data_IF_242229850848
#
_entry.id   IF_242229850848
#
_cell.length_a   1.000
_cell.length_b   1.000
_cell.length_c   1.000
_cell.angle_alpha   90.00
_cell.angle_beta   90.00
_cell.angle_gamma   90.00
#
_symmetry.space_group_name_H-M   'P 1'
#
loop_
_entity.id
_entity.type
_entity.pdbx_description
1 polymer ?
#
# COMPACT_ATOMS: atom_id res chain seq x y z
N UNK A 1 -15.76 5.90 -1.63
CA UNK A 1 -15.37 4.58 -1.45
C UNK A 1 -14.79 4.11 -0.37
N UNK A 2 -15.54 3.56 0.49
CA UNK A 2 -15.11 2.36 1.81
C UNK A 2 -14.34 1.55 1.80
N UNK A 3 -13.41 1.08 2.63
CA UNK A 3 -12.30 0.35 2.39
C UNK A 3 -12.19 -0.72 3.83
N UNK A 4 -12.57 -1.82 3.39
CA UNK A 4 -12.07 -3.11 4.67
C UNK A 4 -10.74 -3.38 4.64
N UNK A 5 -10.23 -3.94 6.01
CA UNK A 5 -9.18 -4.02 6.01
C UNK A 5 -9.14 -4.99 6.94
N UNK A 6 -8.77 -6.18 6.18
CA UNK A 6 -9.24 -7.64 7.01
C UNK A 6 -7.77 -8.09 7.15
N UNK A 7 -7.46 -9.04 8.33
CA UNK A 7 -6.65 -9.81 9.15
C UNK A 7 -7.10 -11.31 9.52
N UNK A 8 -5.97 -12.09 9.87
CA UNK A 8 -5.93 -13.79 9.82
C UNK A 8 -6.90 -13.62 11.85
N UNK A 9 -7.83 -14.77 11.87
CA UNK A 9 -8.42 -14.78 13.43
C UNK A 9 -7.23 -14.44 14.46
N UNK A 10 -5.88 -14.98 14.86
CA UNK A 10 -5.23 -15.12 15.26
C UNK A 10 -3.67 -14.04 15.35
N UNK A 11 -3.89 -13.30 14.53
CA UNK A 11 -3.03 -12.57 13.96
C UNK A 11 -1.40 -12.41 15.11
N UNK A 12 -0.17 -12.58 14.16
CA UNK A 12 1.25 -12.07 14.91
C UNK A 12 1.24 -10.85 14.88
N UNK A 13 1.51 -10.33 16.13
CA UNK A 13 1.40 -8.55 17.18
C UNK A 13 1.95 -7.52 15.22
N UNK A 14 2.61 -8.02 14.42
CA UNK A 14 3.34 -7.19 13.53
C UNK A 14 2.10 -7.15 12.50
N UNK A 15 1.29 -8.30 11.97
CA UNK A 15 0.08 -7.76 11.60
C UNK A 15 -1.17 -7.25 11.83
N UNK A 16 -1.04 -6.98 13.22
CA UNK A 16 -1.98 -6.31 14.26
C UNK A 16 -1.30 -4.92 13.69
N UNK A 17 -0.17 -4.46 14.11
CA UNK A 17 0.70 -3.43 14.39
C UNK A 17 0.15 -2.53 12.77
N UNK A 18 0.64 -3.46 11.78
CA UNK A 18 0.03 -3.00 10.55
C UNK A 18 -1.27 -2.96 9.74
N UNK A 19 -1.92 -3.55 9.92
CA UNK A 19 -3.69 -3.19 10.29
C UNK A 19 -3.78 -2.11 10.66
N UNK A 20 -3.47 -1.79 12.13
CA UNK A 20 -4.10 -0.26 12.27
C UNK A 20 -3.03 0.80 12.20
N UNK A 21 -1.90 0.96 11.50
CA UNK A 21 -1.21 1.81 10.65
C UNK A 21 -2.39 1.71 9.24
N UNK A 22 -2.21 1.12 8.51
CA UNK A 22 -3.27 1.20 7.73
C UNK A 22 -4.55 1.93 7.36
N UNK A 23 -5.34 1.80 8.87
CA UNK A 23 -6.69 2.09 9.36
C UNK A 23 -6.24 3.51 8.88
N UNK A 24 -5.40 4.33 10.15
CA UNK A 24 -4.85 5.54 10.29
C UNK A 24 -4.33 6.11 8.93
N UNK A 25 -3.93 5.17 8.11
CA UNK A 25 -3.38 6.01 6.79
C UNK A 25 -4.36 5.94 5.94
N UNK A 26 -5.49 5.26 5.21
CA UNK A 26 -6.20 5.02 4.58
C UNK A 26 -7.46 5.66 4.88
N UNK A 27 -8.04 6.67 3.96
CA UNK A 27 -8.96 6.96 4.55
C UNK A 27 -10.66 6.22 4.51
N UNK A 28 -11.91 6.30 4.89
CA UNK A 28 -12.88 5.93 5.01
C UNK A 28 -12.46 4.63 5.29
N UNK A 29 -11.28 4.06 6.32
CA UNK A 29 -11.14 2.91 5.89
C UNK A 29 -11.96 2.13 7.55
N UNK A 30 -11.90 0.84 7.53
CA UNK A 30 -12.63 0.25 9.28
C UNK A 30 -11.92 -1.58 9.03
N UNK A 31 -11.89 -2.28 10.37
CA UNK A 31 -11.10 -3.04 10.30
C UNK A 31 -12.00 -3.76 10.40
N UNK A 32 -12.29 -5.74 9.98
CA UNK A 32 -12.66 -6.25 9.67
C UNK A 32 -13.07 -6.77 8.67
N UNK A 33 -14.21 -8.18 8.16
CA UNK A 33 -14.69 -8.97 6.99
C UNK A 33 -15.05 -8.00 6.40
N UNK A 34 -15.06 -7.39 4.91
CA UNK A 34 -15.65 -6.89 4.04
C UNK A 34 -17.63 -6.80 4.76
N UNK A 35 -17.61 -5.76 4.41
CA UNK A 35 -19.03 -5.70 4.14
C UNK A 35 -19.87 -5.13 2.69
N UNK A 36 -21.50 -5.06 2.51
CA UNK A 36 -22.17 -5.20 0.94
C UNK A 36 -21.28 -3.60 0.39
N UNK A 37 -20.99 -2.95 1.18
CA UNK A 37 -20.80 -1.09 1.09
C UNK A 37 -19.01 -1.18 0.63
N UNK A 38 -18.30 -2.27 0.84
CA UNK A 38 -16.78 -2.04 0.92
C UNK A 38 -16.35 -2.31 -0.91
N UNK A 39 -16.35 -1.30 -1.56
CA UNK A 39 -15.52 -0.98 -2.68
C UNK A 39 -14.41 -1.36 -2.86
N UNK A 40 -13.40 -1.71 -1.51
CA UNK A 40 -11.86 -1.84 -1.78
C UNK A 40 -11.76 -2.95 -0.50
N UNK A 41 -11.45 -4.12 -0.55
CA UNK A 41 -11.16 -4.51 0.02
C UNK A 41 -9.08 -5.05 0.02
N UNK A 42 -8.68 -4.65 1.41
CA UNK A 42 -7.70 -4.91 1.56
C UNK A 42 -7.48 -6.02 2.46
N UNK A 43 -6.56 -7.12 2.39
CA UNK A 43 -6.45 -8.60 3.20
C UNK A 43 -4.75 -8.35 3.59
N UNK A 44 -4.71 -8.82 4.61
CA UNK A 44 -2.90 -9.03 5.57
C UNK A 44 -3.23 -10.50 5.24
N UNK A 45 -2.35 -10.91 4.52
CA UNK A 45 -1.86 -12.96 4.38
C UNK A 45 -0.49 -12.80 5.37
N UNK A 46 -0.51 -13.44 6.47
CA UNK A 46 0.50 -13.81 7.14
C UNK A 46 1.09 -15.28 6.85
N UNK A 47 2.26 -15.47 7.44
CA UNK A 47 3.02 -16.93 7.84
C UNK A 47 2.82 -16.53 9.64
N UNK A 48 4.53 -16.62 9.46
CA UNK A 48 4.87 -16.24 10.91
C UNK A 48 4.88 -15.03 10.86
N UNK A 49 4.68 -14.05 9.98
CA UNK A 49 4.29 -12.50 10.37
C UNK A 49 3.55 -12.08 9.11
N UNK A 50 3.64 -10.79 8.82
CA UNK A 50 2.34 -10.49 7.85
C UNK A 50 3.46 -10.43 6.56
N UNK A 51 3.14 -11.02 5.48
CA UNK A 51 3.82 -11.92 4.32
C UNK A 51 3.50 -11.12 3.23
N UNK A 52 2.05 -10.98 2.92
CA UNK A 52 1.29 -10.31 1.69
C UNK A 52 0.10 -9.02 2.51
N UNK A 53 -0.07 -8.14 1.03
CA UNK A 53 -1.14 -7.26 0.70
C UNK A 53 -1.57 -7.53 -0.24
N UNK A 54 -3.36 -7.84 0.12
CA UNK A 54 -3.77 -8.15 -1.46
C UNK A 54 -4.76 -6.88 -1.05
N UNK A 55 -5.02 -5.99 -2.46
CA UNK A 55 -5.27 -4.67 -2.66
C UNK A 55 -6.83 -5.57 -3.84
N UNK A 56 -8.07 -5.48 -3.55
CA UNK A 56 -9.36 -5.49 -5.03
C UNK A 56 -10.26 -5.35 -4.55
N UNK A 57 -10.27 -4.59 -5.66
CA UNK A 57 -11.96 -4.02 -6.29
C UNK A 57 -12.58 -4.44 -6.99
N UNK A 58 -13.65 -4.31 -7.66
CA UNK A 58 -14.56 -5.11 -8.78
C UNK A 58 -13.60 -5.52 -10.00
N UNK A 59 -12.86 -4.49 -10.37
CA UNK A 59 -11.89 -5.03 -11.38
C UNK A 59 -10.56 -5.68 -11.62
N UNK A 60 -9.75 -5.34 -10.42
CA UNK A 60 -8.20 -5.83 -9.99
C UNK A 60 -8.27 -6.48 -8.65
N UNK A 61 -7.27 -7.09 -8.70
CA UNK A 61 -6.64 -7.94 -7.33
C UNK A 61 -5.38 -7.13 -7.47
N UNK A 62 -4.56 -6.73 -7.03
CA UNK A 62 -2.95 -6.74 -6.87
C UNK A 62 -2.72 -7.48 -5.73
N UNK A 63 -1.68 -8.09 -5.69
CA UNK A 63 -0.98 -8.78 -4.73
C UNK A 63 0.21 -8.47 -4.78
N UNK A 64 0.82 -8.23 -3.20
CA UNK A 64 2.02 -7.11 -3.15
C UNK A 64 2.60 -7.87 -2.21
N UNK A 65 3.70 -8.95 -2.34
CA UNK A 65 4.37 -9.46 -1.13
C UNK A 65 5.17 -8.41 -0.25
N UNK A 66 5.11 -8.40 1.02
CA UNK A 66 5.94 -7.51 1.86
C UNK A 66 7.08 -8.29 2.00
N UNK A 67 8.38 -7.31 1.39
CA UNK A 67 9.74 -8.16 1.94
C UNK A 67 10.27 -7.51 2.77
N UNK A 68 10.08 -6.18 3.28
CA UNK A 68 10.49 -5.50 4.47
C UNK A 68 9.15 -5.21 5.01
N UNK A 69 9.13 -4.84 6.19
CA UNK A 69 8.07 -4.10 7.15
C UNK A 69 9.16 -3.81 8.49
N UNK A 70 8.87 -2.17 8.51
CA UNK A 70 9.52 -1.50 9.56
C UNK A 70 8.28 -0.56 10.18
N UNK A 71 7.34 -0.95 11.84
CA UNK A 71 6.59 -0.42 12.23
C UNK A 71 6.69 0.85 12.51
N UNK A 72 6.35 1.91 12.80
CA UNK A 72 5.97 3.60 13.62
C UNK A 72 7.01 3.29 14.86
N UNK A 73 6.33 2.11 15.95
CA UNK A 73 7.02 1.78 16.73
C UNK A 73 8.31 1.61 16.43
N UNK A 74 9.10 0.94 15.80
CA UNK A 74 9.99 0.33 15.40
C UNK A 74 10.83 1.36 15.27
N UNK A 75 10.28 2.18 13.79
CA UNK A 75 10.73 3.80 13.74
C UNK A 75 11.05 4.62 14.52
N UNK A 76 10.71 4.37 15.94
CA UNK A 76 10.65 5.29 17.23
C UNK A 76 9.54 6.64 16.75
N UNK A 77 8.65 6.42 15.99
CA UNK A 77 7.60 7.49 15.28
C UNK A 77 6.74 7.72 16.15
N UNK A 78 6.53 8.72 16.68
CA UNK A 78 5.82 9.11 17.75
C UNK A 78 4.15 10.16 16.97
N UNK A 79 4.65 10.73 16.46
CA UNK A 79 3.86 11.88 15.40
C UNK A 79 2.83 11.18 15.04
N UNK A 80 1.96 11.61 15.35
CA UNK A 80 0.07 10.62 15.01
C UNK A 80 -0.36 11.11 13.34
N UNK A 81 -0.71 10.48 12.98
CA UNK A 81 -1.17 10.43 11.17
C UNK A 81 -2.95 11.70 11.67
N UNK A 82 -2.82 12.67 10.93
CA UNK A 82 -3.83 13.28 10.77
C UNK A 82 -5.16 12.49 10.29
N UNK A 83 -6.30 12.24 10.73
CA UNK A 83 -7.34 11.81 9.96
C UNK A 83 -8.27 12.50 9.15
N UNK A 84 -8.26 13.75 10.05
CA UNK A 84 -9.18 14.71 9.83
C UNK A 84 -8.67 15.46 7.93
N UNK A 85 -7.16 15.19 8.16
CA UNK A 85 -6.28 15.72 6.50
C UNK A 85 -5.70 14.42 5.86
N UNK A 86 -6.24 13.65 5.30
CA UNK A 86 -6.58 12.50 5.00
C UNK A 86 -4.72 12.94 3.81
N UNK A 87 -4.24 12.18 3.79
CA UNK A 87 -2.68 12.11 3.21
C UNK A 87 -2.67 11.84 1.08
N UNK A 88 -1.94 12.63 0.79
CA UNK A 88 -2.24 12.78 -0.99
C UNK A 88 -1.35 11.42 -1.39
N UNK A 89 -1.95 11.11 -2.36
CA UNK A 89 -1.16 9.76 -2.97
C UNK A 89 0.19 11.14 -3.82
N UNK A 90 1.30 10.85 -3.86
CA UNK A 90 2.22 10.82 -4.85
C UNK A 90 3.23 9.39 -4.91
N UNK A 91 3.78 9.35 -6.28
CA UNK A 91 3.59 8.36 -6.81
C UNK A 91 5.05 8.42 -7.86
N UNK A 92 6.13 7.61 -8.20
CA UNK A 92 7.42 7.87 -8.49
C UNK A 92 7.57 6.62 -9.27
N UNK A 93 8.13 6.78 -10.16
CA UNK A 93 9.20 6.01 -11.42
C UNK A 93 8.30 4.78 -11.77
N UNK A 94 6.71 4.81 -11.75
CA UNK A 94 5.96 4.13 -12.37
C UNK A 94 5.75 4.40 -13.58
N UNK A 95 6.90 4.02 -14.59
CA UNK A 95 6.71 4.01 -15.74
C UNK A 95 6.20 3.05 -17.24
N UNK A 96 5.51 1.69 -16.66
CA UNK A 96 5.24 0.63 -17.43
C UNK A 96 3.27 1.27 -17.13
N UNK A 97 2.85 0.35 -18.46
CA UNK A 97 1.76 0.16 -18.56
C UNK A 97 0.74 -0.65 -16.99
N UNK A 98 2.12 -1.34 -17.14
CA UNK A 98 0.99 -2.64 -15.37
C UNK A 98 1.55 -1.69 -14.17
N UNK A 99 2.14 -0.84 -14.01
CA UNK A 99 2.89 0.44 -12.96
C UNK A 99 1.33 1.25 -12.96
N UNK A 100 0.93 1.97 -14.58
CA UNK A 100 0.05 2.90 -14.59
C UNK A 100 -1.06 2.41 -13.81
N UNK A 101 -1.25 0.96 -14.04
CA UNK A 101 -2.78 0.18 -13.24
C UNK A 101 -2.73 0.15 -12.28
N UNK A 102 -1.62 -0.22 -11.30
CA UNK A 102 -1.23 0.29 -9.90
C UNK A 102 -1.28 1.32 -9.65
N UNK A 103 -0.77 2.04 -10.49
CA UNK A 103 -0.99 3.63 -9.79
C UNK A 103 -2.66 4.27 -9.95
N UNK A 104 -3.64 3.75 -10.92
CA UNK A 104 -4.72 4.27 -10.97
C UNK A 104 -5.65 3.73 -9.76
N UNK A 105 -5.24 2.14 -9.17
CA UNK A 105 -5.86 1.57 -8.02
C UNK A 105 -5.48 2.42 -6.89
N UNK A 106 -4.05 2.44 -6.52
CA UNK A 106 -3.73 3.61 -5.67
C UNK A 106 -4.66 5.16 -5.80
N UNK A 107 -4.47 5.70 -6.40
CA UNK A 107 -5.00 7.02 -6.37
C UNK A 107 -6.57 7.14 -6.34
N UNK A 108 -7.44 5.82 -6.74
CA UNK A 108 -8.94 5.41 -6.50
C UNK A 108 -8.57 5.92 -4.53
N UNK A 109 -7.79 5.75 -3.93
CA UNK A 109 -7.80 4.86 -2.04
C UNK A 109 -7.43 6.43 -1.66
N UNK A 110 -6.68 7.46 -2.44
CA UNK A 110 -6.33 8.57 -1.72
C UNK A 110 -6.97 10.26 -2.33
N UNK A 111 -7.79 10.54 -2.39
CA UNK A 111 -8.71 11.14 -2.59
C UNK A 111 -8.11 12.66 -2.25
N UNK A 112 -8.09 13.48 -3.74
CA UNK A 112 -7.07 14.79 -3.05
C UNK A 112 -7.96 15.95 -2.17
N UNK A 113 -6.78 16.18 -1.20
CA UNK A 113 -7.47 17.19 -0.19
C UNK A 113 -6.80 18.34 -0.13
N UNK A 114 -6.92 19.51 -0.43
CA UNK A 114 -6.33 21.03 -0.17
C UNK A 114 -5.19 21.03 0.69
N UNK A 115 -6.18 21.29 2.14
CA UNK A 115 -5.51 21.77 3.40
C UNK A 115 -4.51 19.77 3.95
N UNK A 116 -3.94 19.49 3.05
CA UNK A 116 -3.35 18.38 3.98
C UNK A 116 -1.65 18.16 3.07
N UNK A 117 -1.04 18.12 4.21
CA UNK A 117 0.09 18.60 4.45
C UNK A 117 0.78 17.16 4.95
N UNK A 118 -0.09 15.98 4.40
CA UNK A 118 0.52 14.52 4.15
C UNK A 118 0.62 13.93 3.25
N UNK A 119 1.50 13.14 2.93
CA UNK A 119 1.59 12.72 1.49
C UNK A 119 2.24 11.09 2.02
N UNK A 120 0.99 10.04 0.88
CA UNK A 120 2.02 8.60 1.43
C UNK A 120 2.25 8.79 -0.35
N UNK A 121 4.05 8.36 -0.24
CA UNK A 121 4.85 8.36 -1.65
C UNK A 121 5.52 6.75 -1.57
N UNK A 122 4.61 5.94 -2.78
CA UNK A 122 5.18 5.06 -3.73
C UNK A 122 6.23 5.52 -4.12
N UNK A 123 7.26 4.85 -4.67
CA UNK A 123 8.44 4.96 -5.37
C UNK A 123 8.93 3.18 -6.05
N UNK A 124 9.14 3.05 -7.02
CA UNK A 124 9.35 1.99 -7.71
C UNK A 124 10.96 2.59 -7.96
N UNK A 125 11.62 1.18 -7.36
CA UNK A 125 13.14 1.01 -7.63
C UNK A 125 13.67 -0.36 -8.09
N UNK A 126 13.71 -0.63 -9.24
CA UNK A 126 14.03 -1.92 -9.06
C UNK A 126 12.48 -2.72 -9.66
N UNK A 127 12.66 -4.00 -8.67
CA UNK A 127 11.76 -4.77 -9.03
C UNK A 127 10.60 -4.39 -7.67
N UNK A 128 10.80 -3.04 -6.79
CA UNK A 128 10.63 -3.22 -5.35
C UNK A 128 9.71 -1.51 -5.69
N UNK A 129 8.74 -1.75 -5.11
CA UNK A 129 8.26 -0.82 -4.30
C UNK A 129 7.83 -0.56 -2.80
N UNK A 130 8.56 0.99 -2.95
CA UNK A 130 8.98 1.59 -1.80
C UNK A 130 7.72 2.41 -1.18
N UNK A 131 7.02 2.09 0.17
CA UNK A 131 5.82 2.99 0.51
C UNK A 131 6.49 3.64 1.58
N UNK A 132 6.57 5.20 1.99
CA UNK A 132 6.25 5.83 2.91
C UNK A 132 5.24 7.22 3.43
N UNK A 133 5.20 7.30 4.49
CA UNK A 133 4.42 8.25 4.62
C UNK A 133 5.27 9.42 4.97
N UNK A 134 4.92 10.97 5.21
CA UNK A 134 5.18 12.02 5.19
C UNK A 134 4.53 12.72 5.60
N UNK A 135 4.84 13.93 6.58
CA UNK A 135 4.22 14.85 6.66
C UNK A 135 5.18 16.17 6.20
N UNK A 136 5.10 17.14 5.41
CA UNK A 136 5.80 18.19 4.87
C UNK A 136 5.36 19.97 5.69
N UNK A 137 6.01 20.20 5.84
CA UNK A 137 6.01 21.93 6.12
C UNK A 137 6.64 23.16 4.78
N UNK A 138 5.96 23.72 4.72
CA UNK A 138 6.56 24.97 3.95
C UNK A 138 8.13 25.51 4.65
N UNK A 139 9.41 25.26 4.20
CA UNK A 139 10.18 26.09 4.46
C UNK A 139 11.10 27.25 3.40
N UNK A 140 11.88 27.80 4.04
CA UNK A 140 12.30 29.01 3.37
C UNK A 140 12.96 28.59 1.60
N UNK A 141 13.56 27.33 1.63
CA UNK A 141 14.03 27.10 0.43
C UNK A 141 13.60 26.15 0.21
N UNK A 142 12.85 24.89 0.45
CA UNK A 142 12.61 23.48 0.00
C UNK A 142 11.40 23.01 1.34
N UNK A 143 10.46 22.02 1.08
CA UNK A 143 9.89 21.80 1.86
C UNK A 143 10.80 20.76 3.23
N UNK A 144 10.40 21.05 4.24
CA UNK A 144 11.17 19.84 5.56
C UNK A 144 9.87 18.82 5.31
N UNK A 145 10.25 17.96 4.72
CA UNK A 145 9.50 16.76 5.00
C UNK A 145 10.09 15.68 6.27
N UNK A 146 9.19 15.18 6.88
CA UNK A 146 9.22 14.32 8.07
C UNK A 146 8.36 12.65 8.28
N UNK A 147 9.21 11.77 8.48
CA UNK A 147 8.32 10.54 8.67
C UNK A 147 7.34 10.25 9.70
N UNK A 148 6.56 10.30 9.20
CA UNK A 148 5.11 9.84 10.58
C UNK A 148 4.55 8.95 10.26
N UNK A 149 4.64 7.38 9.10
CA UNK A 149 4.54 6.37 9.20
C UNK A 149 5.06 5.36 9.48
N UNK A 150 4.74 3.90 8.88
CA UNK A 150 6.03 2.59 8.73
C UNK A 150 6.20 2.72 7.27
N UNK A 151 7.57 2.30 7.45
CA UNK A 151 8.18 1.65 5.92
C UNK A 151 7.96 0.10 5.43
N UNK A 152 7.59 0.13 4.29
CA UNK A 152 7.07 -0.78 3.62
C UNK A 152 8.09 -0.92 2.19
N UNK A 153 8.72 -2.21 2.11
CA UNK A 153 9.11 -2.63 0.53
C UNK A 153 7.83 -3.97 0.36
N UNK A 154 7.98 -3.27 -0.65
CA UNK A 154 6.84 -4.51 -1.51
C UNK A 154 7.39 -4.90 -2.80
N UNK A 155 6.44 -5.95 -3.36
CA UNK A 155 7.44 -6.07 -4.89
C UNK A 155 5.70 -6.96 -5.06
N UNK A 156 5.21 -6.51 -6.29
CA UNK A 156 4.34 -7.03 -7.07
C UNK A 156 4.53 -8.72 -7.29
N UNK A 157 3.56 -9.39 -7.28
CA UNK A 157 3.91 -10.47 -7.00
C UNK A 157 2.78 -11.32 -8.34
N UNK A 158 1.71 -10.33 -7.89
CA UNK A 158 0.36 -11.38 -8.90
C UNK A 158 -0.58 -10.12 -9.34
N UNK A 159 -1.00 -10.00 -10.45
CA UNK A 159 -2.38 -9.00 -10.45
C UNK A 159 -3.12 -10.42 -11.44
N UNK A 160 -4.77 -9.94 -11.14
CA UNK A 160 -5.95 -10.47 -11.65
C UNK A 160 -6.81 -9.48 -12.20
N UNK A 161 -7.24 -9.49 -13.53
CA UNK A 161 -8.14 -8.40 -13.52
C UNK A 161 -9.25 -9.33 -13.99
N UNK A 162 -10.30 -9.00 -13.41
CA UNK A 162 -11.77 -8.84 -14.00
C UNK A 162 -12.44 -8.70 -15.25
N UNK A 163 -13.14 -9.11 -16.05
CA UNK A 163 -13.89 -8.66 -17.23
C UNK A 163 -14.87 -9.65 -17.21
N UNK A 164 -15.84 -9.12 -16.50
CA UNK A 164 -17.42 -9.68 -16.58
C UNK A 164 -17.15 -11.38 -15.91
N UNK A 165 -17.28 -12.38 -16.28
CA UNK A 165 -17.23 -14.08 -16.00
C UNK A 165 -15.81 -14.52 -16.42
N UNK A 166 -14.73 -13.57 -16.96
CA UNK A 166 -13.37 -13.79 -17.27
C UNK A 166 -12.17 -13.39 -16.47
N UNK A 167 -11.54 -13.95 -15.85
CA UNK A 167 -10.24 -13.40 -15.55
C UNK A 167 -8.93 -13.55 -15.59
N UNK A 168 -8.12 -13.01 -16.39
CA UNK A 168 -6.78 -12.88 -16.45
C UNK A 168 -6.00 -12.38 -15.55
N UNK A 169 -5.05 -13.55 -15.44
CA UNK A 169 -4.25 -13.82 -14.06
C UNK A 169 -2.53 -13.67 -14.57
N UNK A 170 -1.82 -12.75 -13.92
CA UNK A 170 -0.55 -12.14 -14.69
C UNK A 170 0.19 -12.64 -13.02
N UNK A 171 1.35 -13.45 -12.93
CA UNK A 171 2.14 -13.59 -12.32
C UNK A 171 3.49 -12.79 -12.34
N UNK A 172 4.12 -12.70 -11.46
CA UNK A 172 5.33 -11.81 -11.56
C UNK A 172 6.26 -12.33 -10.62
N UNK A 173 7.23 -13.78 -11.42
CA UNK A 173 8.45 -14.46 -11.06
C UNK A 173 9.45 -13.58 -10.31
N UNK A 174 10.14 -13.62 -9.73
CA UNK A 174 11.67 -13.28 -9.24
C UNK A 174 12.75 -13.84 -10.69
N UNK A 175 12.53 -12.39 -11.10
CA UNK A 175 14.03 -12.53 -12.45
C UNK A 175 15.23 -13.33 -12.29
N UNK A 176 15.43 -14.44 -12.47
CA UNK A 176 16.57 -15.17 -12.71
C UNK A 176 16.97 -15.10 -13.50
N UNK A 177 18.35 -14.39 -13.74
CA UNK A 177 19.37 -13.96 -14.73
C UNK A 177 20.09 -15.46 -15.17
N UNK A 178 19.00 -15.74 -16.11
CA UNK A 178 19.74 -17.37 -16.39
C UNK A 178 21.19 -17.17 -17.15
N UNK A 179 22.01 -17.34 -16.04
CA UNK A 179 23.90 -17.64 -15.99
C UNK A 179 24.11 -18.42 -17.31
N UNK A 180 23.24 -18.95 -18.53
CA UNK A 180 23.40 -19.70 -19.43
C UNK A 180 22.95 -19.25 -20.79
N UNK A 181 23.22 -17.79 -21.06
CA UNK A 181 23.45 -17.36 -22.62
C UNK A 181 24.55 -16.79 -23.07
N UNK A 182 25.93 -17.27 -22.90
CA UNK A 182 26.74 -17.19 -23.46
C UNK A 182 27.78 -18.63 -24.13
#
# INVERSE_FOLDING_TARGET
MRVSISIPHNPHKDTTALQKELLDIIPNSYGGDPDERSEVIIRIVEDVGPQWIVFKDEKIQLVLKIVQYKSRDYLRVSKPISKDHPPQLIVNNFTTDIGMQVVEFLAGMFPFHPSSRQVVNFTVQGDFIYFRLYRYCFGEKSPIMENVGPHLTLRLWKIIEYSGNEKKVMNFKKFIKNSSIL
#
